data_IF_836274717151
#
_entry.id   IF_836274717151
#
_cell.length_a   1.000
_cell.length_b   1.000
_cell.length_c   1.000
_cell.angle_alpha   90.00
_cell.angle_beta   90.00
_cell.angle_gamma   90.00
#
_symmetry.space_group_name_H-M   'P 1'
#
loop_
_entity.id
_entity.type
_entity.pdbx_description
1 polymer ?
#
# COMPACT_ATOMS: atom_id res chain seq x y z
N UNK A 1 6.68 4.29 -2.10
CA UNK A 1 5.76 3.40 -1.99
C UNK A 1 5.77 1.87 -3.49
N UNK A 2 5.64 1.16 -3.63
CA UNK A 2 5.70 0.74 -4.92
C UNK A 2 4.87 -0.55 -4.51
N UNK A 3 4.27 -1.17 -5.73
CA UNK A 3 3.27 -1.97 -5.88
C UNK A 3 3.11 -2.75 -6.96
N UNK A 4 3.71 -4.44 -6.60
CA UNK A 4 3.85 -5.47 -7.38
C UNK A 4 3.25 -6.64 -7.21
N UNK A 5 2.32 -7.35 -8.48
CA UNK A 5 2.18 -6.88 -9.92
C UNK A 5 1.52 -5.38 -9.69
N UNK A 6 1.31 -4.80 -10.91
CA UNK A 6 0.58 -3.92 -11.20
C UNK A 6 -0.54 -4.26 -11.87
N UNK A 7 -0.53 -5.71 -12.24
CA UNK A 7 -1.84 -6.22 -13.51
C UNK A 7 -2.34 -7.14 -12.86
N UNK A 8 -3.38 -7.39 -12.40
CA UNK A 8 -4.09 -8.54 -11.95
C UNK A 8 -4.99 -8.85 -12.66
N UNK A 9 -5.10 -10.37 -12.97
CA UNK A 9 -6.19 -11.19 -13.61
C UNK A 9 -7.29 -11.73 -12.95
N UNK A 10 -8.77 -10.95 -12.40
CA UNK A 10 -9.84 -11.40 -11.94
C UNK A 10 -9.80 -12.95 -11.72
N UNK A 11 -10.19 -13.68 -10.97
CA UNK A 11 -10.56 -15.13 -10.92
C UNK A 11 -8.84 -15.70 -10.93
N UNK A 12 -7.90 -15.39 -11.10
CA UNK A 12 -6.87 -15.68 -11.36
C UNK A 12 -5.94 -15.52 -10.51
N UNK A 13 -5.56 -14.32 -10.22
CA UNK A 13 -4.60 -13.80 -9.51
C UNK A 13 -4.75 -13.45 -8.26
N UNK A 14 -4.71 -13.80 -7.01
CA UNK A 14 -4.98 -13.60 -5.87
C UNK A 14 -4.94 -12.32 -4.73
N UNK A 15 -3.67 -11.62 -5.23
CA UNK A 15 -3.26 -10.60 -4.42
C UNK A 15 -1.80 -9.77 -5.36
N UNK A 16 -1.95 -8.58 -4.73
CA UNK A 16 -1.07 -7.52 -5.19
C UNK A 16 -0.26 -7.24 -3.83
N UNK A 17 0.80 -7.21 -3.94
CA UNK A 17 2.09 -6.59 -3.18
C UNK A 17 1.94 -4.62 -2.49
N UNK A 18 1.95 -4.22 -1.39
CA UNK A 18 2.79 -3.26 -1.61
C UNK A 18 4.09 -3.29 -0.90
N UNK A 19 4.71 -2.56 -1.09
CA UNK A 19 5.82 -2.38 -0.67
C UNK A 19 6.40 -0.94 0.02
N UNK A 20 6.37 -0.46 1.23
CA UNK A 20 6.89 0.53 1.94
C UNK A 20 8.26 0.73 2.37
N UNK A 21 8.77 2.21 1.87
CA UNK A 21 10.17 1.88 2.26
C UNK A 21 9.99 3.35 3.46
N UNK A 22 10.34 3.43 4.57
CA UNK A 22 10.79 3.94 5.67
C UNK A 22 12.31 4.23 5.95
N UNK A 23 12.06 5.85 6.11
CA UNK A 23 13.88 6.66 6.08
C UNK A 23 13.70 7.27 7.11
N UNK A 24 14.60 6.91 8.52
CA UNK A 24 14.66 7.48 9.42
C UNK A 24 15.66 8.11 9.74
N UNK A 25 16.26 9.53 9.15
CA UNK A 25 17.29 9.97 9.19
C UNK A 25 17.68 11.19 10.34
N UNK A 26 17.28 10.73 11.20
CA UNK A 26 16.70 11.20 12.73
C UNK A 26 18.29 10.30 13.79
N UNK A 27 18.60 11.08 14.41
CA UNK A 27 19.15 10.07 15.60
C UNK A 27 18.68 9.47 16.83
N UNK A 28 17.21 9.31 16.74
CA UNK A 28 16.53 8.48 17.24
C UNK A 28 15.81 7.59 16.80
N UNK A 29 15.09 6.25 17.79
CA UNK A 29 14.52 5.70 17.04
C UNK A 29 13.35 6.04 16.67
N UNK A 30 12.22 5.80 15.70
CA UNK A 30 10.92 6.08 15.68
C UNK A 30 9.86 5.20 15.51
N UNK A 31 8.96 5.00 16.15
CA UNK A 31 8.17 3.79 16.44
C UNK A 31 6.78 4.53 15.76
N UNK A 32 5.71 3.72 14.97
CA UNK A 32 4.94 4.16 14.29
C UNK A 32 3.69 2.76 13.55
N UNK A 33 3.05 3.08 13.11
CA UNK A 33 1.86 2.33 12.45
C UNK A 33 2.23 3.04 10.76
N UNK A 34 1.71 1.52 9.93
CA UNK A 34 1.83 1.99 8.49
C UNK A 34 0.37 1.56 8.50
N UNK A 35 -0.31 2.21 7.71
CA UNK A 35 -1.87 2.32 6.95
C UNK A 35 -2.06 2.59 5.71
N UNK A 36 -2.76 1.77 4.48
CA UNK A 36 -2.70 2.18 3.35
C UNK A 36 -4.75 2.17 3.42
N UNK A 37 -4.54 3.13 2.07
CA UNK A 37 -6.07 2.99 1.69
C UNK A 37 -6.05 2.85 0.62
N UNK A 38 -7.02 2.14 -0.36
CA UNK A 38 -7.03 1.68 -1.56
C UNK A 38 -8.24 2.47 -2.25
N UNK A 39 -8.53 3.10 -3.28
CA UNK A 39 -9.19 3.62 -3.97
C UNK A 39 -9.85 3.24 -4.62
N UNK A 40 -11.37 2.57 -4.94
CA UNK A 40 -11.52 1.73 -6.11
C UNK A 40 -11.94 2.29 -7.19
N UNK A 41 -12.43 1.93 -8.56
CA UNK A 41 -12.67 2.47 -9.38
C UNK A 41 -14.10 2.78 -9.17
N UNK A 42 -14.73 3.16 -8.51
CA UNK A 42 -16.07 3.81 -7.97
C UNK A 42 -16.04 4.61 -7.28
N UNK A 43 -14.46 5.38 -6.80
CA UNK A 43 -14.55 6.42 -6.14
C UNK A 43 -14.45 5.60 -4.38
N UNK A 44 -15.29 4.46 -3.92
CA UNK A 44 -15.18 4.49 -2.57
C UNK A 44 -13.69 3.81 -2.36
N UNK A 45 -13.36 3.65 -0.81
CA UNK A 45 -12.06 3.43 -0.34
C UNK A 45 -12.61 2.19 0.56
N UNK A 46 -11.46 1.85 0.51
CA UNK A 46 -11.13 0.58 1.72
C UNK A 46 -9.58 0.61 2.28
N UNK A 47 -10.21 1.24 3.94
CA UNK A 47 -8.83 1.26 4.35
C UNK A 47 -8.43 -0.13 4.78
N UNK A 48 -7.04 -0.30 4.64
CA UNK A 48 -6.40 -1.55 5.32
C UNK A 48 -5.31 -1.41 6.38
N UNK A 49 -5.74 -1.62 7.57
CA UNK A 49 -5.26 -1.94 8.54
C UNK A 49 -4.23 -2.55 8.92
N UNK A 50 -2.79 -1.95 9.24
CA UNK A 50 -1.66 -3.04 9.57
C UNK A 50 -1.91 -3.08 10.78
N UNK A 51 -2.17 -3.95 11.87
CA UNK A 51 -2.44 -3.68 13.04
C UNK A 51 -1.29 -3.96 13.83
N UNK A 52 0.34 -3.60 13.45
CA UNK A 52 1.11 -3.78 13.94
C UNK A 52 2.00 -2.54 14.51
N UNK A 53 2.61 -2.16 15.16
CA UNK A 53 3.75 -1.29 15.90
C UNK A 53 5.28 -1.98 14.55
N UNK A 54 5.67 -1.22 13.84
CA UNK A 54 6.89 -0.94 13.23
C UNK A 54 7.91 -0.12 14.03
N UNK A 55 9.03 -0.56 13.95
CA UNK A 55 9.88 0.55 14.90
C UNK A 55 11.09 0.66 13.93
N UNK A 56 11.77 1.86 13.05
CA UNK A 56 12.87 2.19 12.61
C UNK A 56 13.82 3.02 12.92
N UNK A 57 14.98 2.13 13.17
CA UNK A 57 16.01 2.46 13.56
C UNK A 57 16.43 3.83 13.68
N UNK A 58 17.48 4.43 14.48
CA UNK A 58 17.93 5.71 14.01
C UNK A 58 19.10 5.43 12.96
N UNK A 59 18.71 6.27 11.99
CA UNK A 59 19.64 6.83 10.86
C UNK A 59 19.46 5.41 9.94
N UNK A 60 18.23 4.51 9.79
CA UNK A 60 18.22 3.85 8.96
C UNK A 60 16.89 3.85 8.50
N UNK A 61 16.58 3.04 7.74
CA UNK A 61 15.62 2.35 6.68
C UNK A 61 14.97 1.26 7.19
N UNK A 62 13.38 1.15 6.99
CA UNK A 62 12.41 -0.27 7.44
C UNK A 62 11.94 -0.28 5.76
N UNK A 63 12.04 -1.70 5.55
CA UNK A 63 10.75 -2.14 4.21
C UNK A 63 9.89 -2.86 4.54
N UNK A 64 8.99 -2.98 4.44
CA UNK A 64 7.59 -3.27 4.66
C UNK A 64 6.56 -3.60 3.71
N UNK A 65 6.24 -5.45 3.63
CA UNK A 65 5.47 -5.59 2.58
C UNK A 65 4.36 -5.90 2.77
N UNK A 66 3.05 -5.94 2.20
CA UNK A 66 2.07 -5.90 2.83
C UNK A 66 1.09 -6.55 1.44
N UNK A 67 -0.09 -8.04 1.43
CA UNK A 67 -0.35 -8.10 0.59
C UNK A 67 -1.98 -7.50 0.89
N UNK A 68 -2.10 -7.42 -0.55
CA UNK A 68 -3.37 -6.68 -0.79
C UNK A 68 -4.10 -8.08 -1.42
N UNK A 69 -5.45 -8.43 -1.31
CA UNK A 69 -6.20 -9.50 -1.77
C UNK A 69 -7.77 -9.18 -1.99
N UNK A 70 -7.58 -9.68 -4.11
CA UNK A 70 -8.79 -9.46 -4.21
C UNK A 70 -10.12 -9.92 -4.05
N UNK A 71 -10.82 -9.32 -4.13
CA UNK A 71 -11.94 -10.45 -3.13
C UNK A 71 -12.50 -10.36 -4.80
N UNK A 72 -14.17 -11.49 -4.43
CA UNK A 72 -15.15 -11.79 -5.93
C UNK A 72 -15.54 -10.75 -5.78
N UNK A 73 -16.23 -9.85 -5.08
CA UNK A 73 -16.65 -8.87 -5.50
C UNK A 73 -15.90 -7.17 -6.02
N UNK A 74 -14.82 -7.49 -5.60
CA UNK A 74 -14.09 -5.94 -6.65
C UNK A 74 -14.34 -6.62 -8.15
N UNK A 75 -14.74 -5.14 -8.53
CA UNK A 75 -14.72 -5.21 -9.91
C UNK A 75 -13.53 -4.76 -10.99
N UNK A 76 -13.61 -5.08 -12.14
CA UNK A 76 -12.28 -4.81 -12.52
C UNK A 76 -12.15 -2.98 -12.94
N UNK A 77 -11.28 -2.62 -13.08
CA UNK A 77 -10.65 -1.45 -12.97
C UNK A 77 -9.70 -0.89 -12.35
N UNK A 78 -9.36 0.19 -12.34
CA UNK A 78 -7.85 0.80 -11.72
C UNK A 78 -8.09 1.44 -10.23
N UNK A 79 -7.36 0.89 -9.17
CA UNK A 79 -6.83 1.20 -8.17
C UNK A 79 -6.72 1.56 -7.77
N UNK A 80 -5.97 3.09 -6.99
CA UNK A 80 -5.37 3.41 -6.27
C UNK A 80 -4.52 3.54 -5.37
N UNK A 81 -4.00 3.93 -4.50
CA UNK A 81 -3.02 2.90 -3.08
C UNK A 81 -2.49 4.36 -2.60
N UNK A 82 -2.84 4.52 -1.97
CA UNK A 82 -2.29 5.76 -0.71
C UNK A 82 -1.48 5.03 1.07
N UNK A 83 0.00 5.44 0.96
CA UNK A 83 0.28 4.83 1.82
C UNK A 83 0.48 5.62 3.42
N UNK A 84 0.82 5.58 4.31
CA UNK A 84 1.12 6.38 5.33
C UNK A 84 1.61 5.98 6.37
N UNK A 85 2.30 6.35 7.01
CA UNK A 85 3.48 5.93 8.69
C UNK A 85 3.16 7.48 9.44
N UNK A 86 2.84 6.63 10.64
CA UNK A 86 2.08 7.55 11.70
C UNK A 86 2.87 7.01 12.35
N UNK A 87 3.60 8.09 13.42
CA UNK A 87 4.15 7.80 15.02
C UNK A 87 3.89 9.20 15.44
N UNK A 88 4.22 9.57 16.56
CA UNK A 88 3.84 10.11 17.66
C UNK A 88 2.97 11.78 17.32
N UNK A 89 1.55 10.99 16.77
CA UNK A 89 0.86 12.10 16.42
C UNK A 89 0.64 12.99 14.65
N UNK A 90 2.31 12.06 14.42
CA UNK A 90 2.75 12.91 12.72
C UNK A 90 2.14 11.91 11.85
N UNK A 91 1.25 12.04 11.03
CA UNK A 91 0.97 11.22 9.89
C UNK A 91 1.62 11.90 8.69
N UNK A 92 2.49 11.05 7.95
CA UNK A 92 3.10 11.23 6.71
C UNK A 92 2.34 10.50 5.77
N UNK A 93 1.87 10.77 4.81
CA UNK A 93 1.63 10.35 3.52
C UNK A 93 2.77 9.97 2.93
N UNK A 94 2.90 8.94 2.01
CA UNK A 94 3.73 8.56 0.99
C UNK A 94 3.77 9.36 0.03
N UNK A 95 5.09 9.23 -0.74
CA UNK A 95 5.22 9.88 -2.24
C UNK A 95 3.84 9.35 -3.10
N UNK A 96 2.44 9.74 -2.82
CA UNK A 96 1.62 9.51 -3.80
C UNK A 96 1.62 10.12 -4.90
N UNK A 97 1.97 9.58 -6.36
CA UNK A 97 1.96 9.47 -7.46
C UNK A 97 1.27 9.03 -8.16
N UNK A 98 0.99 9.25 -9.63
CA UNK A 98 0.09 8.55 -10.77
C UNK A 98 0.71 7.69 -10.47
N UNK A 99 1.82 6.73 -10.22
CA UNK A 99 1.84 5.20 -10.24
C UNK A 99 1.52 4.44 -9.14
N UNK A 100 0.87 5.13 -8.36
CA UNK A 100 0.88 3.98 -7.08
C UNK A 100 -0.51 3.73 -7.36
N UNK A 101 -0.96 2.93 -8.07
CA UNK A 101 -1.90 2.11 -8.59
C UNK A 101 -1.54 0.43 -9.01
N UNK A 102 -2.88 -0.18 -9.43
CA UNK A 102 -2.97 -1.29 -9.61
C UNK A 102 -3.97 -1.60 -10.61
N UNK A 103 -4.70 -2.70 -12.11
CA UNK A 103 -5.13 -2.64 -12.26
C UNK A 103 -5.85 -4.27 -11.99
N UNK A 104 -7.07 -4.20 -11.97
CA UNK A 104 -7.96 -5.66 -12.40
C UNK A 104 -8.29 -5.41 -13.49
N UNK A 105 -8.14 -6.69 -14.41
CA UNK A 105 -8.30 -6.92 -15.75
C UNK A 105 -9.09 -8.53 -15.70
N UNK A 106 -9.76 -8.55 -16.71
CA UNK A 106 -10.68 -9.87 -17.08
C UNK A 106 -9.70 -11.49 -17.40
N UNK A 107 -8.77 -10.60 -18.30
CA UNK A 107 -8.06 -11.24 -18.99
C UNK A 107 -6.26 -10.76 -19.73
N UNK A 108 -5.55 -11.55 -20.15
CA UNK A 108 -4.15 -10.69 -20.43
C UNK A 108 -4.51 -10.39 -21.49
N UNK A 109 -3.89 -8.93 -22.13
CA UNK A 109 -4.17 -7.77 -23.05
C UNK A 109 -5.50 -7.58 -23.27
N UNK A 110 -6.25 -7.00 -22.62
CA UNK A 110 -7.30 -6.19 -22.00
C UNK A 110 -6.96 -4.92 -21.42
#
# INVERSE_FOLDING_TARGET
MSIFPKKLIKGKDDFTTFHMRICNNSDEDIIGQIKYKVILPDGNSIEMDIDRTEKVDANSELNEYDNFYIKAEYTIGRYFVEGRFIWDGMDILSDTNKDDFFDVITKEGE
#
